data_IF_576493783666
#
_entry.id   IF_576493783666
#
_cell.length_a   1.000
_cell.length_b   1.000
_cell.length_c   1.000
_cell.angle_alpha   90.00
_cell.angle_beta   90.00
_cell.angle_gamma   90.00
#
_symmetry.space_group_name_H-M   'P 1'
#
loop_
_entity.id
_entity.type
_entity.pdbx_description
1 polymer ?
#
# COMPACT_ATOMS: atom_id res chain seq x y z
N UNK A 1 18.61 2.50 -10.04
CA UNK A 1 19.04 3.19 -8.72
C UNK A 1 18.85 2.25 -7.59
N UNK A 2 19.69 0.97 -7.59
CA UNK A 2 19.40 -0.06 -6.47
C UNK A 2 19.93 0.17 -5.05
N UNK A 3 20.31 0.64 -4.57
CA UNK A 3 21.34 0.71 -3.45
C UNK A 3 20.08 1.28 -2.02
N UNK A 4 19.52 1.70 -2.25
CA UNK A 4 19.07 2.69 -1.13
C UNK A 4 18.12 1.94 -0.11
N UNK A 5 17.13 0.65 -0.24
CA UNK A 5 17.13 -0.33 0.57
C UNK A 5 17.41 -1.17 1.17
N UNK A 6 18.68 -1.67 0.81
CA UNK A 6 19.25 -2.91 1.92
C UNK A 6 19.72 -2.39 2.86
N UNK A 7 20.28 -1.30 3.05
CA UNK A 7 20.85 -1.31 4.38
C UNK A 7 19.90 -0.81 5.29
N UNK A 8 18.95 -1.02 5.07
CA UNK A 8 17.24 -1.13 6.08
C UNK A 8 16.93 -2.29 6.70
N UNK A 9 17.53 -3.32 6.18
CA UNK A 9 16.90 -4.58 6.17
C UNK A 9 17.85 -5.58 6.75
N UNK A 10 18.50 -5.34 6.99
CA UNK A 10 19.74 -6.32 7.71
C UNK A 10 20.12 -5.50 9.55
N UNK A 11 19.39 -5.31 10.48
CA UNK A 11 19.74 -6.08 12.01
C UNK A 11 18.22 -5.87 12.58
N UNK A 12 18.20 -7.46 13.45
CA UNK A 12 17.14 -8.16 14.41
C UNK A 12 16.01 -8.04 14.05
N UNK A 13 16.05 -9.81 13.75
CA UNK A 13 14.86 -10.42 13.82
C UNK A 13 13.22 -9.78 14.78
N UNK A 14 12.72 -9.12 13.69
CA UNK A 14 10.91 -8.74 14.28
C UNK A 14 10.30 -9.72 13.20
N UNK A 15 9.67 -10.60 14.12
CA UNK A 15 8.22 -11.14 13.10
C UNK A 15 7.53 -10.16 12.76
N UNK A 16 8.16 -8.30 12.60
CA UNK A 16 7.18 -7.15 12.17
C UNK A 16 7.53 -6.90 10.74
N UNK A 17 8.67 -7.83 9.83
CA UNK A 17 9.52 -7.30 9.02
C UNK A 17 8.61 -7.82 7.37
N UNK A 18 7.70 -8.50 7.46
CA UNK A 18 6.76 -8.82 6.62
C UNK A 18 5.78 -8.24 6.64
N UNK A 19 6.10 -7.15 5.78
CA UNK A 19 4.50 -6.26 5.52
C UNK A 19 3.71 -6.89 4.10
N UNK A 20 2.84 -5.96 4.18
CA UNK A 20 1.40 -6.66 2.38
C UNK A 20 2.03 -6.09 1.34
N UNK A 21 2.81 -4.87 2.09
CA UNK A 21 3.63 -3.97 0.39
C UNK A 21 4.63 -4.99 -0.14
N UNK A 22 5.68 -5.74 1.04
CA UNK A 22 7.22 -6.44 0.76
C UNK A 22 6.48 -7.69 -0.16
N UNK A 23 5.44 -8.51 -0.03
CA UNK A 23 4.67 -9.26 -0.94
C UNK A 23 4.48 -9.04 -2.15
N UNK A 24 3.69 -7.77 -1.74
CA UNK A 24 3.16 -6.85 -3.36
C UNK A 24 4.29 -7.04 -4.07
N UNK A 25 5.44 -6.23 -3.41
CA UNK A 25 7.13 -5.86 -4.38
C UNK A 25 7.57 -7.03 -4.94
N UNK A 26 7.43 -7.80 -4.19
CA UNK A 26 8.23 -9.26 -4.59
C UNK A 26 7.13 -9.92 -5.82
N UNK A 27 6.07 -10.00 -5.44
CA UNK A 27 4.71 -10.29 -6.89
C UNK A 27 5.13 -9.63 -8.15
N UNK A 28 5.31 -8.42 -8.24
CA UNK A 28 6.17 -7.37 -8.93
C UNK A 28 7.08 -7.90 -9.29
N UNK A 29 8.09 -8.06 -8.87
CA UNK A 29 9.23 -8.73 -9.38
C UNK A 29 9.28 -9.88 -10.07
N UNK A 30 8.34 -10.85 -9.65
CA UNK A 30 8.66 -12.47 -10.06
C UNK A 30 7.66 -12.14 -11.06
N UNK A 31 6.71 -11.30 -11.55
CA UNK A 31 5.64 -11.81 -12.78
C UNK A 31 6.55 -11.05 -13.88
N UNK A 32 7.68 -10.11 -13.75
CA UNK A 32 8.42 -9.65 -15.14
C UNK A 32 9.44 -10.51 -15.38
N UNK A 33 9.06 -11.80 -15.03
CA UNK A 33 10.26 -12.79 -15.62
C UNK A 33 11.53 -12.92 -15.21
N UNK A 34 11.29 -12.77 -14.07
CA UNK A 34 12.62 -12.83 -12.62
C UNK A 34 14.15 -12.26 -12.91
N UNK A 35 13.91 -11.08 -14.22
CA UNK A 35 14.70 -10.05 -14.03
C UNK A 35 14.70 -8.42 -13.71
N UNK A 36 13.28 -8.57 -13.78
CA UNK A 36 12.89 -7.42 -13.60
C UNK A 36 12.55 -6.30 -14.71
N UNK A 37 12.34 -7.31 -16.08
CA UNK A 37 12.31 -6.91 -17.45
C UNK A 37 11.50 -7.25 -18.03
N UNK A 38 10.22 -6.18 -17.45
CA UNK A 38 8.67 -6.30 -17.45
C UNK A 38 7.89 -4.84 -17.33
N UNK A 39 6.86 -4.82 -17.98
CA UNK A 39 5.92 -3.92 -17.58
C UNK A 39 5.65 -4.33 -15.85
N UNK A 40 4.92 -5.53 -15.32
CA UNK A 40 4.49 -5.19 -14.20
C UNK A 40 5.65 -5.18 -12.69
N UNK A 41 7.49 -5.17 -13.16
CA UNK A 41 8.18 -4.94 -12.58
C UNK A 41 8.75 -3.12 -12.53
N UNK A 42 8.38 -2.43 -13.15
CA UNK A 42 8.63 -0.80 -13.27
C UNK A 42 6.99 -0.34 -13.19
N UNK A 43 7.58 0.54 -12.09
CA UNK A 43 6.19 1.11 -11.04
C UNK A 43 5.38 2.36 -12.08
N UNK A 44 5.97 3.22 -13.24
CA UNK A 44 5.44 4.16 -13.72
C UNK A 44 4.62 3.10 -15.41
N UNK A 45 4.60 2.04 -15.22
CA UNK A 45 4.27 1.17 -16.41
C UNK A 45 3.04 -0.22 -15.72
N UNK A 46 3.37 -0.28 -14.76
CA UNK A 46 2.69 -1.79 -14.06
C UNK A 46 1.52 -1.61 -14.33
N UNK A 47 0.89 -0.32 -14.15
CA UNK A 47 -0.68 -0.42 -14.26
C UNK A 47 -1.47 -0.80 -15.23
N UNK A 48 -0.54 -0.46 -16.79
CA UNK A 48 -1.06 -0.66 -17.93
C UNK A 48 -1.37 -2.17 -18.34
N UNK A 49 -0.20 -3.49 -17.19
CA UNK A 49 -0.38 -4.74 -17.22
C UNK A 49 -1.88 -5.35 -16.47
N UNK A 50 -2.64 -6.23 -17.53
CA UNK A 50 -4.01 -6.80 -17.18
C UNK A 50 -3.63 -7.08 -15.51
N UNK A 51 -2.74 -7.85 -15.31
CA UNK A 51 -2.76 -8.68 -14.35
C UNK A 51 -2.15 -7.76 -13.02
N UNK A 52 -2.40 -6.36 -13.22
CA UNK A 52 -1.60 -5.49 -12.06
C UNK A 52 -3.14 -5.54 -11.36
N UNK A 53 -4.80 -5.12 -11.64
CA UNK A 53 -5.93 -5.59 -11.32
C UNK A 53 -5.77 -6.53 -10.26
N UNK A 54 -5.49 -7.91 -11.21
CA UNK A 54 -6.10 -8.94 -10.02
C UNK A 54 -4.95 -8.91 -8.96
N UNK A 55 -3.71 -9.07 -9.55
CA UNK A 55 -2.69 -8.75 -7.98
C UNK A 55 -3.11 -7.74 -7.37
N UNK A 56 -3.44 -6.56 -7.30
CA UNK A 56 -3.95 -5.50 -6.31
C UNK A 56 -5.42 -5.94 -5.63
N UNK A 57 -6.17 -6.66 -6.21
CA UNK A 57 -7.85 -7.20 -5.87
C UNK A 57 -7.31 -8.34 -4.51
N UNK A 58 -6.00 -9.07 -5.05
CA UNK A 58 -5.51 -10.07 -4.06
C UNK A 58 -4.97 -9.45 -2.82
N UNK A 59 -4.66 -8.80 -3.48
CA UNK A 59 -3.73 -7.71 -2.53
C UNK A 59 -4.82 -6.75 -1.07
N UNK A 60 -5.77 -6.47 -1.95
CA UNK A 60 -6.80 -6.56 -0.68
C UNK A 60 -7.36 -6.58 -0.22
N UNK A 61 -8.01 -8.22 -0.78
CA UNK A 61 -8.76 -9.24 0.13
C UNK A 61 -7.43 -9.72 1.17
N UNK A 62 -5.98 -9.48 1.41
CA UNK A 62 -5.37 -10.13 2.47
C UNK A 62 -5.78 -8.84 3.46
N UNK A 63 -5.29 -7.35 2.85
CA UNK A 63 -5.61 -6.60 3.81
C UNK A 63 -6.83 -6.71 4.59
N UNK A 64 -8.08 -6.99 3.93
CA UNK A 64 -9.19 -7.42 4.77
C UNK A 64 -9.79 -8.37 5.49
N UNK A 65 -8.70 -9.33 4.91
CA UNK A 65 -8.89 -10.96 5.95
C UNK A 65 -7.84 -10.82 6.94
N UNK A 66 -6.79 -9.34 7.29
CA UNK A 66 -5.87 -8.93 8.08
C UNK A 66 -6.90 -8.19 9.19
N UNK A 67 -7.47 -7.05 8.69
CA UNK A 67 -8.29 -6.57 9.65
C UNK A 67 -9.38 -7.18 9.86
N UNK A 68 -9.73 -8.56 9.91
CA UNK A 68 -10.81 -9.48 10.65
C UNK A 68 -10.18 -9.95 11.35
N UNK A 69 -8.99 -10.23 11.60
CA UNK A 69 -7.98 -10.89 12.98
C UNK A 69 -7.51 -10.01 13.76
N UNK A 70 -7.33 -8.10 12.74
CA UNK A 70 -6.74 -7.42 13.52
C UNK A 70 -7.63 -6.05 13.98
N UNK A 71 -9.19 -6.25 14.38
CA UNK A 71 -9.80 -4.88 13.77
C UNK A 71 -9.57 -3.77 14.44
N UNK A 72 -9.00 -4.16 15.72
CA UNK A 72 -9.06 -2.62 16.22
C UNK A 72 -7.17 -2.05 16.11
N UNK A 73 -6.18 -3.05 15.03
CA UNK A 73 -5.36 -2.13 14.11
C UNK A 73 -5.61 -1.20 13.00
N UNK A 74 -5.69 0.03 13.58
CA UNK A 74 -5.83 0.65 12.16
C UNK A 74 -5.49 2.45 12.33
N UNK A 75 -4.32 2.77 11.78
CA UNK A 75 -3.33 3.68 12.19
C UNK A 75 -3.00 4.17 13.54
N UNK A 76 -3.30 3.06 14.18
CA UNK A 76 -2.63 3.25 15.50
C UNK A 76 -1.16 3.30 15.41
N UNK A 77 -1.03 4.15 16.58
CA UNK A 77 0.68 4.76 16.66
C UNK A 77 1.97 3.63 16.47
N UNK A 78 2.84 4.05 15.31
CA UNK A 78 3.48 3.39 14.22
C UNK A 78 4.43 3.23 15.70
N UNK A 79 5.10 1.77 16.03
CA UNK A 79 6.00 1.31 16.51
C UNK A 79 7.08 1.71 15.45
N UNK A 80 7.46 2.79 14.68
CA UNK A 80 8.82 2.70 13.99
C UNK A 80 9.69 3.81 14.42
N UNK A 81 10.96 3.60 14.40
CA UNK A 81 12.05 4.64 14.63
C UNK A 81 11.76 5.79 14.51
N UNK A 82 11.47 6.48 15.64
CA UNK A 82 11.38 8.20 15.26
C UNK A 82 13.04 8.59 14.98
N UNK A 83 13.03 9.30 14.03
CA UNK A 83 14.38 9.98 13.24
C UNK A 83 14.83 9.41 12.34
N UNK A 84 14.78 8.03 11.55
CA UNK A 84 14.99 7.43 10.58
C UNK A 84 14.95 8.20 8.92
N UNK A 85 13.55 9.07 8.88
CA UNK A 85 13.18 9.57 7.69
C UNK A 85 12.77 10.86 7.95
N UNK A 86 12.94 11.82 6.63
CA UNK A 86 12.16 13.51 6.74
C UNK A 86 11.31 12.96 6.53
N UNK A 87 10.35 12.23 6.36
CA UNK A 87 9.18 11.74 5.30
C UNK A 87 8.45 11.82 6.71
N UNK A 88 7.17 12.93 6.49
CA UNK A 88 5.99 12.29 8.11
C UNK A 88 5.34 11.66 7.42
N UNK A 89 5.00 10.88 8.36
CA UNK A 89 3.69 9.27 7.67
C UNK A 89 2.53 9.93 7.71
N UNK A 90 1.60 9.43 6.73
CA UNK A 90 0.97 9.72 6.35
C UNK A 90 -0.59 9.15 7.18
N UNK A 91 -1.68 10.21 7.47
CA UNK A 91 -2.24 9.94 9.07
C UNK A 91 -3.53 9.55 8.27
N UNK A 92 -4.62 8.62 9.01
CA UNK A 92 -5.88 8.41 8.18
C UNK A 92 -6.36 9.00 7.83
N UNK A 93 -6.84 10.46 7.73
CA UNK A 93 -7.29 10.95 7.53
C UNK A 93 -6.60 12.16 6.21
N UNK A 94 -5.60 11.84 6.03
CA UNK A 94 -4.80 12.60 4.62
C UNK A 94 -5.95 12.03 3.16
N UNK A 95 -5.91 12.90 2.26
CA UNK A 95 -6.93 12.78 1.15
C UNK A 95 -6.39 11.85 0.26
N UNK A 96 -6.69 10.76 -0.13
CA UNK A 96 -6.34 9.90 -1.09
C UNK A 96 -6.91 10.24 -2.90
N UNK A 97 -5.75 11.10 -3.11
CA UNK A 97 -5.73 12.03 -4.40
C UNK A 97 -5.42 10.60 -5.64
N UNK A 98 -6.23 10.70 -6.33
CA UNK A 98 -7.02 11.61 -7.15
C UNK A 98 -8.49 11.22 -6.90
N UNK A 99 -8.34 10.66 -6.10
CA UNK A 99 -10.28 9.53 -6.11
C UNK A 99 -11.31 10.74 -5.05
N UNK A 100 -11.84 10.98 -5.94
CA UNK A 100 -13.43 11.91 -5.46
C UNK A 100 -14.13 10.87 -4.71
N UNK A 101 -14.97 10.88 -3.42
CA UNK A 101 -16.12 9.99 -3.25
C UNK A 101 -17.68 11.19 -3.39
N UNK A 102 -17.49 12.34 -3.51
CA UNK A 102 -18.51 13.46 -3.63
C UNK A 102 -18.25 14.12 -4.99
N UNK A 103 -19.13 14.47 -5.50
CA UNK A 103 -18.97 15.53 -6.60
C UNK A 103 -18.88 16.71 -6.08
N UNK A 104 -18.35 17.90 -6.16
CA UNK A 104 -17.76 19.09 -5.72
C UNK A 104 -17.35 19.75 -6.46
N UNK A 105 -17.75 21.52 -6.43
CA UNK A 105 -17.10 22.01 -7.16
C UNK A 105 -15.94 22.97 -6.62
N UNK A 106 -15.34 22.83 -5.38
CA UNK A 106 -14.23 22.85 -4.53
C UNK A 106 -13.16 21.41 -4.39
N UNK A 107 -12.05 21.94 -5.83
CA UNK A 107 -11.41 20.64 -6.09
C UNK A 107 -10.64 20.09 -4.81
N UNK A 108 -10.51 20.77 -3.58
CA UNK A 108 -9.96 20.13 -2.37
C UNK A 108 -10.65 19.34 -1.29
N UNK A 109 -11.70 18.91 -1.93
CA UNK A 109 -12.77 19.30 -1.28
C UNK A 109 -13.70 17.60 -1.54
N UNK A 110 -14.15 16.39 -0.34
CA UNK A 110 -14.54 15.65 -0.98
C UNK A 110 -13.68 14.20 -1.53
N UNK A 111 -12.68 13.99 -1.13
CA UNK A 111 -11.76 13.46 -1.22
C UNK A 111 -11.74 11.69 -0.44
N UNK A 112 -11.83 10.67 -1.48
CA UNK A 112 -11.99 9.53 0.26
C UNK A 112 -10.26 9.74 0.96
N UNK A 113 -11.05 9.28 1.81
CA UNK A 113 -9.48 9.21 2.89
C UNK A 113 -9.42 7.75 3.09
N UNK A 114 -8.13 7.27 4.21
CA UNK A 114 -8.00 5.91 4.67
C UNK A 114 -9.34 5.20 5.45
N UNK A 115 -9.38 6.31 6.56
CA UNK A 115 -11.28 5.86 7.36
C UNK A 115 -12.47 5.51 7.01
N UNK A 116 -12.50 6.35 5.61
CA UNK A 116 -13.66 6.07 4.60
C UNK A 116 -13.93 4.66 4.08
N UNK A 117 -12.49 4.28 3.80
CA UNK A 117 -12.98 2.87 2.95
C UNK A 117 -12.07 1.89 3.99
N UNK A 118 -12.04 2.16 5.58
CA UNK A 118 -11.54 0.90 6.65
C UNK A 118 -12.86 -0.20 6.23
N UNK A 119 -13.63 0.08 5.76
CA UNK A 119 -15.27 -1.21 5.87
C UNK A 119 -15.08 -1.09 4.53
N UNK A 120 -14.66 -2.11 3.81
CA UNK A 120 -14.81 -2.07 2.44
C UNK A 120 -15.90 -2.49 1.82
N UNK A 121 -16.78 -3.33 2.88
CA UNK A 121 -17.67 -3.65 2.76
C UNK A 121 -19.19 -2.63 1.75
N UNK A 122 -18.68 -1.18 2.31
CA UNK A 122 -19.71 -0.35 2.02
C UNK A 122 -19.42 0.52 0.33
N UNK A 123 -18.46 -0.67 -0.19
CA UNK A 123 -17.83 0.01 -1.48
C UNK A 123 -18.02 -0.80 -2.67
N UNK A 124 -19.41 -1.64 -2.06
CA UNK A 124 -20.38 -2.76 -3.04
C UNK A 124 -19.64 -3.75 -3.53
N UNK A 125 -18.54 -4.35 -2.76
CA UNK A 125 -18.29 -6.27 -2.77
C UNK A 125 -18.15 -6.51 -1.16
#
# INVERSE_FOLDING_TARGET
MLTKWWNESAREISTGYLSLEYIHNNVHGVQSGGHGLGHMSDVPVSAFDLIFRLHHCNSDRLLATWQCLNWKAWFDKVRYKQNVTKVEDKKKGDPLLPFHRVETDIPATGYWTSDVVKDWTKLGY
#
